data_IF_758517212332
#
_entry.id   IF_758517212332
#
_cell.length_a   1.000
_cell.length_b   1.000
_cell.length_c   1.000
_cell.angle_alpha   90.00
_cell.angle_beta   90.00
_cell.angle_gamma   90.00
#
_symmetry.space_group_name_H-M   'P 1'
#
loop_
_entity.id
_entity.type
_entity.pdbx_description
1 polymer ?
#
# COMPACT_ATOMS: atom_id res chain seq x y z
N UNK A 1 -15.40 -50.26 15.12
CA UNK A 1 -15.80 -50.80 14.33
C UNK A 1 -15.65 -49.29 13.59
N UNK A 2 -14.90 -49.57 12.34
CA UNK A 2 -14.26 -48.48 11.41
C UNK A 2 -14.94 -48.24 10.56
N UNK A 3 -15.59 -46.53 10.66
CA UNK A 3 -16.09 -46.24 8.97
C UNK A 3 -15.12 -45.82 8.42
N UNK A 4 -14.84 -46.56 7.67
CA UNK A 4 -13.90 -46.25 6.28
C UNK A 4 -14.03 -45.11 5.27
N UNK A 5 -15.44 -44.43 5.23
CA UNK A 5 -16.01 -43.75 4.38
C UNK A 5 -16.14 -42.62 5.07
N UNK A 6 -15.85 -42.08 6.15
CA UNK A 6 -15.33 -40.83 7.20
C UNK A 6 -13.97 -40.66 7.26
N UNK A 7 -13.18 -41.58 7.49
CA UNK A 7 -11.88 -41.00 7.89
C UNK A 7 -11.59 -41.24 9.25
N UNK A 8 -12.92 -41.27 10.24
CA UNK A 8 -12.50 -41.09 11.22
C UNK A 8 -12.57 -42.08 12.03
N UNK A 9 -11.85 -42.25 13.75
CA UNK A 9 -11.78 -43.49 14.84
C UNK A 9 -12.75 -43.32 15.38
N UNK A 10 -12.88 -44.19 16.17
CA UNK A 10 -14.67 -43.99 17.59
C UNK A 10 -13.78 -43.23 18.12
N UNK A 11 -13.01 -42.08 18.52
CA UNK A 11 -12.58 -41.34 19.50
C UNK A 11 -12.77 -39.95 18.42
N UNK A 12 -13.28 -39.93 17.06
CA UNK A 12 -13.60 -38.61 16.78
C UNK A 12 -12.46 -38.28 16.15
N UNK A 13 -10.82 -39.00 16.58
CA UNK A 13 -9.60 -38.20 15.66
C UNK A 13 -9.45 -38.90 14.34
N UNK A 14 -9.15 -38.07 13.42
CA UNK A 14 -8.60 -38.45 11.98
C UNK A 14 -7.85 -39.64 11.59
N UNK A 15 -8.10 -40.19 11.15
CA UNK A 15 -7.79 -41.95 11.12
C UNK A 15 -6.16 -41.48 9.63
N UNK A 16 -4.98 -41.87 10.27
CA UNK A 16 -3.25 -41.64 9.67
C UNK A 16 -3.56 -41.68 8.10
N UNK A 17 -3.47 -40.05 7.41
CA UNK A 17 -3.89 -40.45 6.08
C UNK A 17 -5.16 -39.68 5.50
N UNK A 18 -5.97 -39.71 6.42
CA UNK A 18 -7.23 -38.55 6.30
C UNK A 18 -6.81 -37.70 7.02
N UNK A 19 -5.96 -37.04 7.58
CA UNK A 19 -5.68 -35.50 8.16
C UNK A 19 -6.50 -34.50 7.42
N UNK A 20 -7.14 -33.52 8.56
CA UNK A 20 -7.96 -32.62 7.85
C UNK A 20 -6.93 -31.69 7.17
N UNK A 21 -7.74 -30.52 6.82
CA UNK A 21 -6.62 -29.27 6.11
C UNK A 21 -5.56 -28.92 6.79
N UNK A 22 -4.56 -28.87 5.77
CA UNK A 22 -2.91 -28.59 6.44
C UNK A 22 -2.82 -27.55 7.36
N UNK A 23 -1.91 -27.52 8.49
CA UNK A 23 -2.54 -26.37 9.67
C UNK A 23 -1.68 -25.25 8.24
N UNK A 24 -2.58 -24.33 8.79
CA UNK A 24 -1.94 -22.75 8.28
C UNK A 24 -2.72 -22.81 6.82
N UNK A 25 -3.57 -23.61 6.72
CA UNK A 25 -3.91 -23.18 5.50
C UNK A 25 -4.81 -21.98 5.66
N UNK A 26 -5.12 -21.13 4.64
CA UNK A 26 -5.99 -19.73 4.74
C UNK A 26 -7.20 -20.34 3.32
N UNK A 27 -8.24 -19.77 4.12
CA UNK A 27 -9.50 -20.01 2.97
C UNK A 27 -9.14 -18.71 1.79
N UNK A 28 -8.85 -19.31 0.62
CA UNK A 28 -8.71 -18.29 -0.71
C UNK A 28 -10.37 -17.48 -0.24
N UNK A 29 -10.24 -16.38 -0.31
CA UNK A 29 -11.84 -15.72 -0.28
C UNK A 29 -12.50 -15.84 -1.76
N UNK A 30 -14.10 -16.51 -2.08
CA UNK A 30 -14.28 -16.56 -3.62
C UNK A 30 -14.30 -14.99 -3.77
N UNK A 31 -14.14 -14.86 -5.45
CA UNK A 31 -13.90 -13.38 -5.64
C UNK A 31 -15.70 -12.91 -5.71
N UNK A 32 -16.57 -14.03 -5.70
CA UNK A 32 -18.12 -13.50 -5.29
C UNK A 32 -17.85 -13.39 -4.09
N UNK A 33 -17.24 -13.00 -2.70
CA UNK A 33 -17.47 -12.81 -1.43
C UNK A 33 -16.95 -11.58 -1.49
N UNK A 34 -15.74 -10.94 -2.14
CA UNK A 34 -14.77 -9.97 -2.39
C UNK A 34 -16.22 -8.65 -3.03
N UNK A 35 -16.82 -9.11 -4.25
CA UNK A 35 -17.65 -8.55 -4.58
C UNK A 35 -18.96 -8.08 -4.12
N UNK A 36 -19.26 -9.36 -3.24
CA UNK A 36 -20.44 -8.74 -2.65
C UNK A 36 -20.35 -7.60 -1.33
N UNK A 37 -18.85 -7.77 -0.59
CA UNK A 37 -18.43 -6.73 0.52
C UNK A 37 -18.52 -5.82 0.09
N UNK A 38 -17.70 -5.19 -1.56
CA UNK A 38 -17.68 -4.22 -2.52
C UNK A 38 -19.21 -3.63 -2.55
N UNK A 39 -19.75 -4.19 -2.81
CA UNK A 39 -21.23 -3.82 -2.48
C UNK A 39 -21.82 -3.62 -1.69
N UNK A 40 -21.53 -3.59 -0.32
CA UNK A 40 -21.73 -3.08 0.75
C UNK A 40 -21.08 -1.32 0.74
N UNK A 41 -20.03 -1.13 0.10
CA UNK A 41 -19.28 -0.23 0.10
C UNK A 41 -20.03 1.37 0.54
N UNK A 42 -21.61 1.62 -0.21
CA UNK A 42 -22.32 2.88 0.18
C UNK A 42 -22.77 2.36 1.20
N UNK A 43 -23.33 1.34 1.70
CA UNK A 43 -23.97 0.88 2.88
C UNK A 43 -23.43 1.56 4.02
N UNK A 44 -22.13 1.00 4.16
CA UNK A 44 -20.81 1.05 5.27
C UNK A 44 -20.24 2.61 5.12
N UNK A 45 -20.27 3.44 4.52
CA UNK A 45 -20.19 4.48 4.53
C UNK A 45 -21.50 5.28 5.40
N UNK A 46 -22.62 5.31 5.21
CA UNK A 46 -23.85 5.25 5.63
C UNK A 46 -23.54 4.71 7.13
N UNK A 47 -23.36 3.74 7.64
CA UNK A 47 -23.52 3.89 8.49
C UNK A 47 -22.14 4.22 9.53
N UNK A 48 -20.97 4.19 8.54
CA UNK A 48 -19.62 5.36 9.14
C UNK A 48 -20.19 6.62 9.55
N UNK A 49 -20.91 7.56 8.50
CA UNK A 49 -21.56 8.79 9.00
C UNK A 49 -22.38 8.87 10.38
N UNK A 50 -23.22 7.63 10.32
CA UNK A 50 -23.75 7.79 11.79
C UNK A 50 -23.48 7.70 12.78
N UNK A 51 -22.62 6.50 13.03
CA UNK A 51 -21.69 6.47 13.94
C UNK A 51 -20.73 7.73 14.71
N UNK A 52 -20.28 8.42 13.57
CA UNK A 52 -18.98 9.56 13.82
C UNK A 52 -20.48 10.39 14.60
N UNK A 53 -21.51 10.74 13.91
CA UNK A 53 -22.58 11.89 14.11
C UNK A 53 -23.03 11.51 16.06
N UNK A 54 -22.81 10.04 15.78
CA UNK A 54 -23.46 9.47 17.65
C UNK A 54 -22.37 10.02 18.33
N UNK A 55 -21.18 10.10 18.09
CA UNK A 55 -19.75 10.53 19.02
C UNK A 55 -19.23 9.14 19.08
N UNK A 56 -19.03 7.92 18.33
CA UNK A 56 -18.20 6.62 18.65
C UNK A 56 -17.02 6.87 18.37
N UNK A 57 -16.32 6.91 19.45
CA UNK A 57 -14.72 7.16 19.63
C UNK A 57 -14.29 6.43 18.39
N UNK A 58 -14.38 4.90 18.43
CA UNK A 58 -13.74 3.79 17.30
C UNK A 58 -13.96 4.39 15.89
N UNK A 59 -15.49 4.97 15.83
CA UNK A 59 -15.79 5.38 14.29
C UNK A 59 -14.92 6.76 14.12
N UNK A 60 -14.67 7.26 14.68
CA UNK A 60 -14.14 9.08 14.82
C UNK A 60 -12.86 8.55 14.27
N UNK A 61 -11.94 7.84 15.37
CA UNK A 61 -10.76 7.39 14.92
C UNK A 61 -10.49 6.76 13.90
N UNK A 62 -11.05 5.87 13.57
CA UNK A 62 -11.07 5.59 12.30
C UNK A 62 -11.52 5.89 10.87
N UNK A 63 -12.13 7.07 11.16
CA UNK A 63 -11.77 8.42 10.22
C UNK A 63 -10.59 9.33 9.80
N UNK A 64 -10.54 9.11 10.90
CA UNK A 64 -9.24 10.05 11.07
C UNK A 64 -7.70 9.28 10.75
N UNK A 65 -7.38 8.12 11.23
CA UNK A 65 -6.28 7.34 10.31
C UNK A 65 -7.09 6.87 9.04
N UNK A 66 -7.59 7.30 8.52
CA UNK A 66 -8.17 6.97 6.90
C UNK A 66 -8.14 8.34 6.22
N UNK A 67 -7.99 9.45 7.06
CA UNK A 67 -7.98 10.95 5.99
C UNK A 67 -6.83 11.51 6.54
N UNK A 68 -6.09 11.37 7.29
CA UNK A 68 -4.95 12.32 7.87
C UNK A 68 -3.97 11.05 7.12
N UNK A 69 -2.84 11.70 6.55
CA UNK A 69 -1.43 11.28 6.15
C UNK A 69 -0.83 9.96 6.89
N UNK A 70 -0.81 8.71 6.20
CA UNK A 70 -0.07 7.51 6.66
C UNK A 70 1.29 8.12 7.50
N UNK A 71 1.81 7.53 8.67
CA UNK A 71 2.74 8.05 8.90
C UNK A 71 3.58 9.27 9.30
N UNK A 72 2.89 10.71 9.63
CA UNK A 72 2.83 11.88 10.27
C UNK A 72 2.13 12.92 10.02
N UNK A 73 2.38 13.93 10.82
CA UNK A 73 1.74 15.55 10.06
C UNK A 73 2.21 15.73 8.85
N UNK A 74 0.70 16.19 8.16
CA UNK A 74 1.06 17.44 7.23
C UNK A 74 2.62 18.21 7.30
N UNK A 75 3.51 17.95 6.63
CA UNK A 75 5.02 19.32 6.55
C UNK A 75 4.52 19.75 5.21
N UNK A 76 4.60 21.26 5.53
CA UNK A 76 4.93 22.21 4.74
C UNK A 76 6.31 22.88 3.91
N UNK A 77 6.60 22.16 3.26
CA UNK A 77 7.39 22.85 2.98
C UNK A 77 7.99 24.21 2.04
N UNK A 78 8.48 25.24 2.60
CA UNK A 78 8.73 26.42 1.97
C UNK A 78 9.11 26.13 0.49
N UNK A 79 9.67 25.51 0.32
CA UNK A 79 10.22 24.71 -1.35
C UNK A 79 10.45 23.46 -1.62
N UNK A 80 10.65 23.40 -3.19
CA UNK A 80 11.08 21.87 -3.69
C UNK A 80 12.42 21.82 -3.91
N UNK A 81 13.45 22.64 -3.31
CA UNK A 81 14.78 22.15 -2.71
C UNK A 81 14.92 21.36 -1.60
N UNK A 82 15.91 20.32 -1.83
CA UNK A 82 16.31 19.40 -1.48
C UNK A 82 17.05 20.30 0.25
N UNK A 83 17.62 21.45 -0.04
CA UNK A 83 17.92 22.37 1.29
C UNK A 83 17.03 22.23 1.64
N UNK A 84 15.69 22.60 1.51
CA UNK A 84 14.53 22.98 2.71
C UNK A 84 14.29 21.93 3.41
N UNK A 85 14.46 20.80 3.12
CA UNK A 85 13.91 19.50 3.88
C UNK A 85 14.97 19.54 5.25
N UNK A 86 16.37 19.93 4.74
CA UNK A 86 17.65 19.60 6.03
C UNK A 86 17.24 21.26 6.83
N UNK A 87 16.78 22.12 6.44
CA UNK A 87 16.54 23.28 6.93
C UNK A 87 15.78 23.50 7.89
N UNK A 88 14.81 22.58 7.76
CA UNK A 88 13.16 22.33 8.29
C UNK A 88 13.65 21.26 9.64
N UNK A 89 14.73 19.83 9.24
CA UNK A 89 14.94 19.42 10.18
C UNK A 89 15.60 19.88 11.32
N UNK A 90 16.65 21.04 10.65
CA UNK A 90 17.64 21.56 11.76
C UNK A 90 16.89 22.52 12.87
N UNK A 91 15.70 23.14 11.65
CA UNK A 91 14.97 24.09 12.77
C UNK A 91 14.15 23.05 13.79
N UNK A 92 13.61 21.67 13.67
CA UNK A 92 12.92 20.84 14.34
C UNK A 92 11.57 21.22 14.15
N UNK A 93 11.08 21.48 13.20
CA UNK A 93 10.42 21.52 12.01
C UNK A 93 9.71 19.80 11.54
N UNK A 94 10.55 18.88 10.95
CA UNK A 94 10.29 18.19 10.93
C UNK A 94 11.59 17.26 11.57
N UNK A 95 10.60 15.75 12.00
CA UNK A 95 11.67 14.87 12.91
C UNK A 95 12.21 14.37 11.71
N UNK A 96 13.87 13.83 12.08
CA UNK A 96 14.45 12.85 11.13
C UNK A 96 14.25 11.83 10.22
N UNK A 97 12.72 11.56 10.92
CA UNK A 97 12.62 10.07 10.10
C UNK A 97 11.55 10.71 8.81
N UNK A 98 11.00 11.90 9.14
CA UNK A 98 10.34 12.23 8.23
C UNK A 98 11.21 13.29 7.09
N UNK A 99 11.84 13.59 7.46
CA UNK A 99 13.52 14.43 6.63
C UNK A 99 14.21 12.81 6.13
N UNK A 100 14.43 11.73 6.69
CA UNK A 100 14.40 10.74 5.50
C UNK A 100 13.80 10.37 4.46
N UNK A 101 12.06 9.99 4.85
CA UNK A 101 11.27 10.29 4.02
C UNK A 101 10.90 11.06 2.93
N UNK A 102 10.85 11.90 3.06
CA UNK A 102 10.92 13.11 2.10
C UNK A 102 12.15 13.11 1.20
N UNK A 103 13.51 13.19 1.85
CA UNK A 103 14.52 13.05 0.87
C UNK A 103 14.65 11.86 0.03
N UNK A 104 14.56 11.04 0.29
CA UNK A 104 14.06 9.22 -0.17
C UNK A 104 13.01 9.57 -1.86
N UNK A 105 12.03 10.49 -1.17
CA UNK A 105 10.96 10.44 -2.17
C UNK A 105 11.33 11.88 -3.32
N UNK A 106 12.27 13.02 -2.83
CA UNK A 106 13.05 13.90 -3.58
C UNK A 106 13.59 13.25 -4.82
N UNK A 107 14.94 12.38 -3.64
CA UNK A 107 15.77 11.65 -4.71
C UNK A 107 15.20 10.63 -5.81
N UNK A 108 14.06 9.42 -5.90
CA UNK A 108 13.48 8.93 -6.61
C UNK A 108 12.70 9.74 -7.74
N UNK A 109 12.12 11.13 -7.57
CA UNK A 109 11.80 12.17 -8.81
C UNK A 109 12.67 12.86 -9.35
N UNK A 110 13.98 13.36 -9.16
CA UNK A 110 14.93 13.39 -9.53
C UNK A 110 15.88 12.44 -10.34
N UNK A 111 16.18 11.16 -10.21
CA UNK A 111 16.28 9.77 -10.67
C UNK A 111 15.72 9.74 -11.71
N UNK A 112 14.08 9.90 -11.88
CA UNK A 112 12.95 9.64 -12.78
C UNK A 112 12.88 10.69 -13.94
N UNK A 113 13.27 12.15 -13.65
CA UNK A 113 13.52 13.08 -14.66
C UNK A 113 14.91 12.61 -15.38
N UNK A 114 16.35 12.45 -14.73
CA UNK A 114 17.12 12.51 -15.01
C UNK A 114 17.40 11.28 -16.13
N UNK A 115 16.54 10.11 -15.76
CA UNK A 115 16.14 8.70 -16.68
C UNK A 115 15.43 9.19 -17.89
N UNK A 116 14.56 9.75 -17.47
CA UNK A 116 13.85 10.67 -18.86
C UNK A 116 14.46 11.65 -19.59
N UNK A 117 15.32 12.25 -19.66
CA UNK A 117 16.50 13.63 -20.11
C UNK A 117 17.64 12.42 -20.73
N UNK A 118 18.12 11.89 -20.00
CA UNK A 118 19.19 10.84 -20.82
C UNK A 118 18.22 9.90 -21.38
N UNK A 119 16.88 9.49 -21.71
CA UNK A 119 16.51 8.61 -22.81
C UNK A 119 16.12 9.72 -23.89
N UNK A 120 16.00 11.21 -24.12
CA UNK A 120 15.13 11.83 -24.81
C UNK A 120 17.01 12.10 -25.68
N UNK A 121 18.29 12.23 -24.88
CA UNK A 121 19.49 12.37 -25.49
C UNK A 121 19.74 11.38 -26.27
N UNK A 122 19.42 10.12 -25.92
CA UNK A 122 20.12 8.61 -26.35
C UNK A 122 18.88 9.00 -27.86
N UNK A 123 17.82 8.78 -28.08
CA UNK A 123 17.09 9.10 -29.04
C UNK A 123 17.15 9.84 -30.52
N UNK A 124 17.73 11.07 -29.72
CA UNK A 124 18.43 12.23 -30.63
C UNK A 124 19.82 12.21 -30.94
N UNK A 125 20.68 11.26 -30.53
CA UNK A 125 21.89 10.71 -30.82
C UNK A 125 22.20 9.10 -31.88
N UNK A 126 20.90 8.74 -31.83
CA UNK A 126 20.03 7.70 -32.70
C UNK A 126 19.40 8.04 -34.10
N UNK A 127 18.76 9.24 -33.77
CA UNK A 127 18.29 9.82 -35.11
C UNK A 127 19.47 10.62 -35.81
N UNK A 128 20.91 11.53 -35.36
CA UNK A 128 21.60 11.93 -35.55
C UNK A 128 22.81 10.83 -36.40
N UNK A 129 22.91 9.81 -35.40
CA UNK A 129 23.42 9.03 -36.27
C UNK A 129 23.28 7.81 -37.36
N UNK A 130 21.69 7.76 -37.62
CA UNK A 130 21.05 7.41 -38.55
C UNK A 130 20.87 8.21 -39.99
N UNK A 131 20.43 9.46 -39.74
CA UNK A 131 20.82 10.88 -41.02
C UNK A 131 22.18 10.30 -41.10
N UNK A 132 23.01 10.07 -40.51
CA UNK A 132 24.49 10.43 -40.92
C UNK A 132 24.85 9.05 -41.87
N UNK A 133 24.68 7.89 -41.41
CA UNK A 133 25.03 6.51 -41.90
C UNK A 133 24.36 6.05 -43.37
N UNK A 134 22.97 7.07 -43.36
CA UNK A 134 22.22 7.01 -44.32
C UNK A 134 22.73 7.85 -46.14
N UNK A 135 23.87 8.33 -45.50
CA UNK A 135 24.65 9.35 -47.02
C UNK A 135 25.74 8.19 -47.50
#
# INVERSE_FOLDING_TARGET
MIDAQTGRAADGKFLKGFGGRKPGSRNKKSRAALDAVQALSSEAIGQLQEKVRAGDWAAVRFVLEMTLPKGGRTVELESNDPNAIIDAAAMGEISPEEAARLSQSFKTAADASDVKELKRQVEELEGLITAVTKR
#
